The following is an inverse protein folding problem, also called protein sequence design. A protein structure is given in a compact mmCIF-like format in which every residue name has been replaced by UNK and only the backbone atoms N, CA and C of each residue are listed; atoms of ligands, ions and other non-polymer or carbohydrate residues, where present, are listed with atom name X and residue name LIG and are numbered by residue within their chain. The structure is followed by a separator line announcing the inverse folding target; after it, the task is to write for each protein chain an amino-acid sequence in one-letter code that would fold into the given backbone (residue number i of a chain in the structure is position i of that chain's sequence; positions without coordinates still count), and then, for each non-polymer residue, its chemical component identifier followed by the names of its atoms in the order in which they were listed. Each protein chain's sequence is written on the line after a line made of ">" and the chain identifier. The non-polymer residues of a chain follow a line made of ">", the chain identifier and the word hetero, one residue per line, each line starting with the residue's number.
data_IF_828125249822
#
_entry.id   IF_828125249822
#
_cell.length_a   1.000
_cell.length_b   1.000
_cell.length_c   1.000
_cell.angle_alpha   90.00
_cell.angle_beta   90.00
_cell.angle_gamma   90.00
#
_symmetry.space_group_name_H-M   'P 1'
#
loop_
_entity.id
_entity.type
_entity.pdbx_description
1 polymer ?
#
# COMPACT_ATOMS: atom_id res chain seq x y z
N UNK A 1 -9.93 -43.39 -39.16
CA UNK A 1 -8.93 -44.83 -38.61
C UNK A 1 -7.85 -44.60 -37.28
N UNK A 2 -7.84 -45.57 -36.76
CA UNK A 2 -6.66 -45.62 -35.71
C UNK A 2 -5.51 -46.56 -36.27
N UNK A 3 -4.84 -46.39 -35.62
CA UNK A 3 -3.63 -47.34 -34.98
C UNK A 3 -2.37 -46.53 -34.54
N UNK A 4 -2.62 -46.17 -33.42
CA UNK A 4 -1.49 -47.05 -32.53
C UNK A 4 -0.48 -47.92 -32.88
N UNK A 5 0.70 -47.42 -32.55
CA UNK A 5 2.02 -47.95 -31.69
C UNK A 5 3.03 -46.99 -31.17
N UNK A 6 3.18 -46.69 -29.90
CA UNK A 6 3.67 -47.91 -28.91
C UNK A 6 5.07 -47.91 -29.10
N UNK A 7 6.15 -47.25 -28.02
CA UNK A 7 7.41 -48.53 -27.12
C UNK A 7 8.29 -47.69 -26.88
N UNK A 8 8.38 -46.98 -25.66
CA UNK A 8 9.23 -47.81 -24.56
C UNK A 8 10.75 -48.08 -24.39
N UNK A 9 11.16 -48.52 -23.10
CA UNK A 9 11.78 -48.52 -22.43
C UNK A 9 13.14 -47.13 -21.99
N UNK A 10 13.40 -47.11 -20.86
CA UNK A 10 13.25 -47.94 -19.36
C UNK A 10 14.29 -47.48 -18.28
N UNK A 11 13.50 -47.78 -17.19
CA UNK A 11 14.06 -47.99 -15.70
C UNK A 11 15.64 -48.19 -15.71
N UNK A 12 16.49 -46.91 -14.65
CA UNK A 12 17.13 -47.56 -13.79
C UNK A 12 16.85 -47.31 -12.18
N UNK A 13 16.80 -47.63 -10.68
CA UNK A 13 16.95 -47.40 -9.82
C UNK A 13 18.35 -47.72 -8.95
N UNK A 14 18.70 -47.06 -8.17
CA UNK A 14 19.47 -47.56 -6.88
C UNK A 14 19.05 -47.37 -5.21
N UNK A 15 18.92 -48.40 -5.15
CA UNK A 15 18.54 -48.30 -3.34
C UNK A 15 19.57 -48.44 -2.96
N UNK A 16 19.95 -47.49 -1.57
CA UNK A 16 20.62 -48.03 -0.85
C UNK A 16 20.16 -48.60 0.63
N UNK A 17 20.31 -49.59 0.76
CA UNK A 17 20.49 -50.38 2.02
C UNK A 17 21.38 -50.14 2.84
N UNK A 18 21.49 -50.87 4.42
CA UNK A 18 22.31 -50.99 5.54
C UNK A 18 22.71 -49.53 6.25
N UNK A 19 22.70 -49.97 7.48
CA UNK A 19 22.26 -51.06 8.72
C UNK A 19 22.43 -51.05 10.04
N UNK A 20 21.30 -51.58 10.83
CA UNK A 20 21.22 -51.27 12.23
C UNK A 20 22.91 -51.74 12.90
N UNK A 21 23.19 -51.08 13.84
CA UNK A 21 23.87 -51.01 15.11
C UNK A 21 23.01 -50.44 16.27
N UNK A 22 22.85 -51.29 17.22
CA UNK A 22 22.71 -50.56 18.88
C UNK A 22 24.24 -50.11 19.54
N UNK A 23 24.14 -49.70 20.44
CA UNK A 23 23.28 -48.92 21.04
C UNK A 23 23.99 -48.01 22.47
N UNK A 24 24.44 -46.66 21.89
CA UNK A 24 25.35 -46.06 23.37
C UNK A 24 24.49 -44.78 24.01
N UNK A 25 24.31 -45.33 25.35
CA UNK A 25 23.94 -44.66 26.67
C UNK A 25 24.54 -43.42 26.42
N UNK A 26 24.16 -41.95 26.41
CA UNK A 26 24.74 -40.77 26.62
C UNK A 26 23.34 -40.51 27.74
N UNK A 27 23.50 -40.08 28.75
CA UNK A 27 23.13 -39.40 29.31
C UNK A 27 22.61 -37.84 29.13
N UNK A 28 21.83 -37.23 28.40
CA UNK A 28 21.12 -36.22 27.54
C UNK A 28 20.38 -35.62 28.72
N UNK A 29 20.72 -34.48 29.19
CA UNK A 29 19.78 -33.79 29.95
C UNK A 29 18.15 -33.63 29.54
N UNK A 30 17.34 -34.37 29.62
CA UNK A 30 15.71 -33.59 29.29
C UNK A 30 15.74 -32.15 29.95
N UNK A 31 15.64 -30.80 29.33
CA UNK A 31 15.42 -29.84 29.37
C UNK A 31 14.64 -29.56 27.89
N UNK A 32 13.31 -30.38 28.29
CA UNK A 32 12.49 -29.85 27.55
C UNK A 32 11.30 -28.86 27.81
N UNK A 33 11.87 -27.68 27.95
CA UNK A 33 11.33 -26.24 28.21
C UNK A 33 10.22 -26.03 26.58
N UNK A 34 9.48 -27.23 26.47
CA UNK A 34 8.34 -27.08 25.51
C UNK A 34 8.08 -25.19 25.73
N UNK A 35 8.77 -24.43 24.92
CA UNK A 35 7.97 -23.28 24.52
C UNK A 35 6.96 -23.69 24.10
N UNK A 36 5.32 -23.32 24.74
CA UNK A 36 4.72 -23.22 24.04
C UNK A 36 4.21 -21.93 23.95
N UNK A 37 4.58 -22.25 21.66
CA UNK A 37 4.38 -21.11 20.91
C UNK A 37 2.73 -20.48 21.56
N UNK A 38 2.96 -19.46 22.15
CA UNK A 38 2.17 -18.33 22.75
C UNK A 38 1.41 -18.28 20.67
N UNK A 39 0.80 -19.19 19.97
CA UNK A 39 -0.34 -19.32 19.00
C UNK A 39 -1.08 -17.51 19.34
N UNK A 40 -0.37 -16.71 18.92
CA UNK A 40 -1.29 -15.11 19.26
C UNK A 40 -2.72 -15.49 18.08
N UNK A 41 -3.73 -15.22 18.75
CA UNK A 41 -4.42 -15.45 17.83
C UNK A 41 -4.62 -14.45 16.37
N UNK A 42 -5.37 -14.73 15.64
CA UNK A 42 -5.21 -14.17 14.49
C UNK A 42 -5.52 -13.02 14.26
N UNK A 43 -5.04 -12.04 13.55
CA UNK A 43 -4.92 -10.31 14.13
C UNK A 43 -6.65 -10.38 12.82
N UNK A 44 -7.34 -9.21 13.50
CA UNK A 44 -8.64 -9.03 13.09
C UNK A 44 -8.26 -8.47 11.47
N UNK A 45 -9.38 -8.34 11.08
CA UNK A 45 -9.65 -7.68 9.39
C UNK A 45 -8.95 -6.14 9.87
N UNK A 46 -9.42 -5.11 10.70
CA UNK A 46 -8.73 -4.00 10.61
C UNK A 46 -7.13 -3.73 11.37
N UNK A 47 -6.78 -4.90 12.43
CA UNK A 47 -5.57 -4.80 12.47
C UNK A 47 -4.91 -5.08 11.20
N UNK A 48 -5.23 -6.12 10.31
CA UNK A 48 -4.32 -6.42 8.98
C UNK A 48 -4.40 -5.33 8.29
N UNK A 49 -5.42 -4.60 8.41
CA UNK A 49 -5.49 -3.26 7.52
C UNK A 49 -4.36 -2.36 7.85
N UNK A 50 -4.27 -2.11 9.22
CA UNK A 50 -3.27 -0.94 9.78
C UNK A 50 -1.95 -1.61 9.55
N UNK A 51 -1.64 -2.97 9.73
CA UNK A 51 0.17 -3.36 9.75
C UNK A 51 0.05 -3.41 7.67
N UNK A 52 -0.57 -3.74 7.05
CA UNK A 52 -0.76 -3.66 5.80
C UNK A 52 -0.16 -1.59 5.45
N UNK A 53 -0.80 -0.74 5.90
CA UNK A 53 -0.70 0.74 5.99
C UNK A 53 0.54 1.02 6.93
N UNK A 54 0.84 0.27 7.41
CA UNK A 54 2.20 0.62 8.53
C UNK A 54 3.35 0.28 7.08
N UNK A 55 3.55 -0.94 6.86
CA UNK A 55 3.92 -1.30 5.61
C UNK A 55 4.21 -0.73 4.25
N UNK A 56 3.13 -0.21 3.92
CA UNK A 56 2.99 0.84 2.74
C UNK A 56 3.60 2.07 3.07
N UNK A 57 3.66 2.95 4.54
CA UNK A 57 4.29 4.08 4.75
C UNK A 57 5.39 4.13 4.68
N UNK A 58 6.14 2.72 4.99
CA UNK A 58 7.87 2.19 4.84
C UNK A 58 8.39 2.25 3.19
N UNK A 59 7.37 1.54 2.38
CA UNK A 59 7.47 1.22 1.06
C UNK A 59 7.49 2.81 -0.01
N UNK A 60 6.27 3.54 0.71
CA UNK A 60 6.59 4.99 0.18
C UNK A 60 7.48 5.65 0.81
N UNK A 61 8.06 5.51 1.65
CA UNK A 61 9.08 6.69 2.55
C UNK A 61 10.16 6.17 1.53
N UNK A 62 10.31 4.91 1.03
CA UNK A 62 11.29 4.57 0.17
C UNK A 62 11.17 4.58 -1.26
N UNK A 63 10.21 4.99 -1.69
CA UNK A 63 10.22 4.98 -3.05
C UNK A 63 10.43 3.78 -4.12
N UNK A 64 9.94 2.70 -3.38
CA UNK A 64 10.36 1.26 -4.21
C UNK A 64 9.13 1.21 -5.05
N UNK A 65 8.75 0.68 -5.92
CA UNK A 65 7.63 1.43 -6.97
C UNK A 65 6.93 -0.62 -7.53
N UNK A 66 8.09 -1.63 -7.28
CA UNK A 66 7.82 -2.71 -6.86
C UNK A 66 7.19 -2.94 -5.43
N UNK A 67 7.79 -3.12 -4.73
CA UNK A 67 6.81 -2.46 -3.35
C UNK A 67 5.95 -2.00 -3.28
N UNK A 68 5.73 -0.97 -3.77
CA UNK A 68 4.08 0.08 -4.05
C UNK A 68 3.48 -0.74 -4.51
N UNK A 69 3.55 -1.32 -5.63
CA UNK A 69 2.95 -2.00 -6.42
C UNK A 69 2.20 -2.84 -6.15
N UNK A 70 2.95 -3.62 -5.05
CA UNK A 70 2.78 -4.89 -4.35
C UNK A 70 1.14 -4.47 -3.74
N UNK A 71 0.95 -3.70 -3.06
CA UNK A 71 -0.49 -3.44 -2.55
C UNK A 71 -1.78 -3.09 -3.33
N UNK A 72 -1.18 -2.77 -4.44
CA UNK A 72 -2.58 -3.15 -5.69
C UNK A 72 -2.92 -4.14 -5.90
N UNK A 73 -4.45 -4.22 -6.60
CA UNK A 73 -4.92 -5.26 -7.37
C UNK A 73 -4.42 -4.10 -8.71
N UNK A 74 -4.67 -5.37 -10.19
CA UNK A 74 -4.14 -4.39 -11.32
C UNK A 74 -4.88 -6.02 -11.93
N UNK A 75 -5.35 -5.10 -12.98
CA UNK A 75 -5.25 -4.10 -13.83
C UNK A 75 -6.02 -3.05 -12.85
N UNK A 76 -5.43 -1.95 -12.65
CA UNK A 76 -6.24 -0.63 -12.10
C UNK A 76 -7.36 -0.08 -13.55
N UNK A 77 -8.74 0.27 -13.41
CA UNK A 77 -9.12 0.67 -14.43
C UNK A 77 -8.91 2.24 -14.28
N UNK A 78 -8.73 2.67 -15.48
CA UNK A 78 -7.91 4.11 -15.48
C UNK A 78 -9.11 5.48 -15.19
N UNK A 79 -10.54 5.11 -14.76
CA UNK A 79 -11.49 5.87 -14.48
C UNK A 79 -10.93 6.24 -13.33
N UNK A 80 -10.57 5.80 -12.13
CA UNK A 80 -10.07 5.90 -10.41
C UNK A 80 -9.12 5.96 -10.04
N UNK A 81 -7.96 6.23 -10.99
CA UNK A 81 -6.63 6.90 -11.04
C UNK A 81 -6.85 8.13 -12.05
N UNK A 82 -7.09 9.16 -11.57
CA UNK A 82 -7.53 10.59 -12.55
C UNK A 82 -5.91 11.02 -12.85
N UNK A 83 -5.35 10.71 -14.05
CA UNK A 83 -3.94 10.95 -14.66
C UNK A 83 -3.93 12.25 -15.51
N UNK A 84 -3.84 13.27 -15.19
CA UNK A 84 -3.80 14.50 -15.69
C UNK A 84 -3.13 14.91 -16.69
N UNK A 85 -1.56 14.18 -17.00
CA UNK A 85 -0.52 14.76 -17.59
C UNK A 85 0.34 13.99 -17.67
N UNK A 86 -0.09 12.85 -19.07
CA UNK A 86 0.93 12.47 -19.21
C UNK A 86 1.11 12.31 -20.79
N UNK A 87 2.13 11.96 -21.67
CA UNK A 87 2.56 11.64 -22.81
C UNK A 87 1.47 10.76 -23.98
N UNK A 88 1.29 10.97 -25.19
CA UNK A 88 0.67 10.44 -26.19
C UNK A 88 0.40 8.74 -26.34
N UNK A 89 2.14 8.46 -25.72
CA UNK A 89 2.46 7.08 -25.30
C UNK A 89 1.84 6.29 -24.83
N UNK A 90 1.39 6.68 -23.56
CA UNK A 90 0.38 6.26 -22.00
C UNK A 90 -0.64 5.88 -22.59
N UNK A 91 -1.26 7.22 -22.92
CA UNK A 91 -2.49 7.48 -23.35
C UNK A 91 -3.32 6.09 -24.30
N UNK A 92 -2.10 6.06 -25.59
CA UNK A 92 -2.22 4.73 -26.28
C UNK A 92 -1.38 3.43 -25.78
N UNK A 93 -0.80 3.14 -24.99
CA UNK A 93 -1.31 2.37 -24.33
C UNK A 93 -2.29 1.83 -23.27
N UNK A 94 -2.69 2.52 -22.94
CA UNK A 94 -3.86 2.55 -21.70
C UNK A 94 -5.21 2.16 -23.14
N UNK A 95 -5.65 3.05 -24.15
CA UNK A 95 -6.20 2.13 -24.20
C UNK A 95 -6.11 0.74 -25.83
N UNK A 96 -4.70 1.00 -25.76
CA UNK A 96 -4.53 -1.00 -25.87
C UNK A 96 -4.77 -2.39 -25.05
N UNK A 97 -4.80 -1.44 -23.61
CA UNK A 97 -5.57 -2.13 -22.48
C UNK A 97 -7.03 -1.89 -22.14
N UNK A 98 -7.73 -1.69 -23.29
CA UNK A 98 -9.04 -1.51 -23.07
C UNK A 98 -9.67 -0.71 -21.51
N UNK A 99 -8.80 0.39 -21.63
CA UNK A 99 -8.82 1.61 -20.65
C UNK A 99 -8.63 1.07 -18.78
N UNK A 100 -7.78 -0.27 -19.30
CA UNK A 100 -7.30 -0.45 -17.71
C UNK A 100 -5.67 -0.25 -17.64
N UNK A 101 -4.93 -0.03 -16.54
CA UNK A 101 -3.67 0.11 -16.27
C UNK A 101 -3.32 -1.00 -15.86
N UNK A 102 -2.25 -2.12 -16.24
CA UNK A 102 -1.75 -3.46 -15.95
C UNK A 102 -0.92 -2.77 -15.23
N UNK A 103 0.05 -3.77 -14.59
CA UNK A 103 1.08 -3.52 -13.64
C UNK A 103 2.11 -3.18 -14.53
N UNK A 104 2.22 -3.69 -15.72
CA UNK A 104 3.34 -3.23 -16.30
C UNK A 104 3.96 -1.97 -16.40
N UNK A 105 2.54 -1.33 -17.08
CA UNK A 105 2.34 -0.08 -17.28
C UNK A 105 2.64 1.19 -16.18
N UNK A 106 2.15 0.79 -15.24
CA UNK A 106 2.15 1.78 -13.69
C UNK A 106 3.27 1.24 -13.25
N UNK A 107 4.35 0.56 -13.37
CA UNK A 107 5.97 0.28 -12.89
C UNK A 107 6.51 1.10 -13.93
N UNK A 108 6.20 1.02 -15.24
CA UNK A 108 7.36 1.88 -16.43
C UNK A 108 7.13 3.38 -16.42
N UNK A 109 5.75 4.24 -15.81
CA UNK A 109 5.50 4.81 -15.67
C UNK A 109 4.92 5.39 -14.28
N UNK A 110 5.59 4.87 -12.99
CA UNK A 110 5.74 5.04 -11.84
C UNK A 110 6.03 6.38 -11.28
N UNK A 111 7.39 7.23 -12.16
CA UNK A 111 7.92 8.60 -11.41
C UNK A 111 6.54 9.47 -12.19
N UNK A 112 6.55 9.34 -13.12
CA UNK A 112 5.14 10.28 -13.63
C UNK A 112 4.04 9.89 -12.36
N UNK A 113 3.12 9.31 -12.27
CA UNK A 113 2.36 8.47 -11.54
C UNK A 113 2.60 9.47 -10.37
N UNK A 114 3.86 8.90 -9.70
CA UNK A 114 4.38 9.44 -8.00
C UNK A 114 4.04 10.86 -8.49
N UNK A 115 4.74 12.12 -8.89
CA UNK A 115 4.66 13.23 -9.14
C UNK A 115 3.46 13.77 -9.68
N UNK A 116 2.30 13.54 -10.73
CA UNK A 116 1.46 13.82 -10.61
C UNK A 116 0.21 13.74 -9.70
N UNK A 117 0.17 12.82 -8.87
CA UNK A 117 -0.72 12.32 -7.82
C UNK A 117 -0.47 12.74 -6.70
N UNK A 118 0.56 13.41 -7.02
CA UNK A 118 1.65 14.38 -5.65
C UNK A 118 1.64 13.30 -4.25
N UNK A 119 1.98 12.16 -4.55
CA UNK A 119 1.96 10.77 -3.81
C UNK A 119 2.87 11.36 -2.73
N UNK A 120 4.04 12.58 -2.66
CA UNK A 120 4.43 12.64 -1.47
C UNK A 120 3.88 12.90 -0.31
N UNK A 121 2.29 13.93 -0.72
CA UNK A 121 1.85 13.96 0.51
C UNK A 121 1.37 13.08 1.37
N UNK A 122 1.47 12.01 0.68
CA UNK A 122 0.98 10.31 1.56
C UNK A 122 2.39 10.32 2.86
N UNK A 123 3.64 10.13 1.91
CA UNK A 123 4.24 10.17 3.16
C UNK A 123 4.75 11.06 4.38
N UNK A 124 4.39 12.55 3.78
CA UNK A 124 4.31 13.40 4.82
C UNK A 124 3.10 12.76 5.99
N UNK A 125 1.64 12.68 5.49
CA UNK A 125 0.67 12.08 5.75
C UNK A 125 0.57 10.70 6.99
N UNK A 126 1.52 10.16 6.38
CA UNK A 126 1.86 8.87 7.12
C UNK A 126 3.38 9.38 8.54
N UNK A 127 3.72 10.14 8.27
CA UNK A 127 5.23 10.97 8.92
C UNK A 127 4.48 11.30 10.05
N UNK A 128 3.14 12.34 9.93
CA UNK A 128 2.38 12.74 11.19
C UNK A 128 1.26 12.06 11.99
N UNK A 129 0.68 11.27 10.77
CA UNK A 129 -0.50 10.59 11.94
C UNK A 129 0.27 8.90 12.44
N UNK A 130 -0.52 8.64 13.68
CA UNK A 130 0.00 7.42 14.27
C UNK A 130 -0.57 6.50 14.20
N UNK A 131 -0.63 5.14 12.81
CA UNK A 131 -1.38 4.13 12.64
C UNK A 131 -1.75 3.55 13.43
N UNK A 132 -0.60 2.89 14.83
CA UNK A 132 -2.00 2.46 15.77
C UNK A 132 -2.67 2.65 16.43
N UNK A 133 -3.01 4.34 16.46
CA UNK A 133 -4.14 4.73 17.05
C UNK A 133 -5.88 4.68 16.03
N UNK A 134 -5.29 4.10 15.13
CA UNK A 134 -6.85 3.46 14.05
C UNK A 134 -7.40 2.62 14.79
N UNK A 135 -6.64 1.43 15.71
CA UNK A 135 -7.30 0.51 16.47
C UNK A 135 -8.72 0.75 16.76
N UNK A 136 -8.71 2.08 17.34
CA UNK A 136 -9.54 2.29 18.46
C UNK A 136 -10.70 3.57 17.84
N UNK A 137 -10.05 4.03 17.22
CA UNK A 137 -11.13 5.11 16.74
C UNK A 137 -11.12 5.19 14.77
N UNK A 138 -12.27 5.18 14.49
CA UNK A 138 -12.62 4.93 12.67
C UNK A 138 -11.41 6.23 12.01
N UNK A 139 -11.96 7.17 12.96
CA UNK A 139 -10.88 8.60 11.92
C UNK A 139 -9.74 8.90 12.74
N UNK A 140 -8.57 9.44 11.94
CA UNK A 140 -7.35 9.86 12.55
C UNK A 140 -7.31 10.66 11.79
N UNK A 141 -7.78 12.24 12.56
CA UNK A 141 -6.91 13.59 11.37
C UNK A 141 -5.90 14.09 12.30
N UNK A 142 -5.28 15.08 11.05
CA UNK A 142 -4.68 16.19 11.88
C UNK A 142 -4.43 16.98 11.03
N UNK A 143 -4.49 18.07 11.98
CA UNK A 143 -4.18 19.56 11.22
C UNK A 143 -2.94 20.10 11.46
N UNK A 144 -2.03 20.39 10.43
CA UNK A 144 -0.71 20.74 10.82
C UNK A 144 -0.56 21.92 10.40
N UNK A 145 -0.82 23.18 11.71
CA UNK A 145 -1.08 24.22 11.47
C UNK A 145 0.65 25.03 11.84
N UNK A 146 1.83 25.31 10.59
CA UNK A 146 2.57 26.32 10.62
C UNK A 146 2.86 27.65 11.17
N UNK A 147 2.73 27.91 12.28
CA UNK A 147 2.77 29.30 12.82
C UNK A 147 3.43 30.01 11.57
N UNK A 148 2.70 31.44 12.16
CA UNK A 148 3.03 32.38 10.99
C UNK A 148 3.04 31.81 9.80
N UNK A 149 2.11 31.17 8.84
CA UNK A 149 2.23 30.93 7.22
C UNK A 149 1.10 30.62 7.01
N UNK A 150 0.57 31.23 5.87
CA UNK A 150 -0.79 31.56 5.04
C UNK A 150 -1.38 30.13 5.51
N UNK A 151 -0.49 29.08 4.39
CA UNK A 151 -0.91 27.66 4.70
C UNK A 151 -0.70 26.67 5.32
N UNK A 152 -1.83 26.06 5.79
CA UNK A 152 -1.60 24.75 6.34
C UNK A 152 -1.79 23.37 5.58
N UNK A 153 -1.28 22.65 6.44
CA UNK A 153 -1.47 21.18 5.78
C UNK A 153 -2.39 20.46 6.79
N UNK A 154 -2.94 19.65 5.87
CA UNK A 154 -4.26 18.47 6.87
C UNK A 154 -3.80 17.31 6.22
N UNK A 155 -4.07 16.09 7.44
CA UNK A 155 -3.56 14.81 7.00
C UNK A 155 -4.53 13.94 7.46
N UNK A 156 -5.75 13.18 7.05
CA UNK A 156 -6.10 12.17 7.23
C UNK A 156 -6.40 10.96 6.91
N UNK A 157 -6.74 9.94 8.03
CA UNK A 157 -6.93 8.10 7.56
C UNK A 157 -8.30 8.06 7.83
N UNK A 158 -9.36 7.46 7.33
CA UNK A 158 -11.17 7.03 7.90
C UNK A 158 -10.64 5.51 7.37
N UNK A 159 -11.42 4.81 8.16
CA UNK A 159 -10.99 3.18 8.21
C UNK A 159 -12.96 2.93 8.38
N UNK A 160 -13.30 2.63 7.59
CA UNK A 160 -14.45 2.52 7.97
C UNK A 160 -15.28 1.11 6.96
N UNK A 161 -15.27 0.45 7.45
CA UNK A 161 -15.57 -0.97 7.24
C UNK A 161 -14.40 -1.56 6.11
N UNK A 162 -14.18 -2.14 5.58
CA UNK A 162 -12.94 -2.70 4.54
C UNK A 162 -12.80 -1.49 3.77
N UNK A 163 -13.37 0.12 3.57
CA UNK A 163 -12.50 1.02 2.56
C UNK A 163 -11.70 2.15 4.13
N UNK A 164 -10.30 2.20 3.37
CA UNK A 164 -9.10 3.02 3.96
C UNK A 164 -10.08 4.26 2.67
N UNK A 165 -9.68 5.38 3.25
CA UNK A 165 -9.53 6.87 2.65
C UNK A 165 -8.70 6.95 3.06
N UNK A 166 -7.49 8.00 2.43
CA UNK A 166 -6.16 8.61 2.70
C UNK A 166 -5.91 9.70 2.21
N UNK A 167 -6.06 11.03 3.04
CA UNK A 167 -6.33 12.46 2.52
C UNK A 167 -5.46 13.45 2.84
N UNK A 168 -4.32 14.08 1.75
CA UNK A 168 -4.00 15.44 2.09
C UNK A 168 -4.13 16.57 1.70
N UNK A 169 -4.05 17.96 2.16
CA UNK A 169 -4.26 19.06 1.51
C UNK A 169 -3.74 20.21 2.20
N UNK A 170 -4.03 20.93 1.27
CA UNK A 170 -3.45 22.39 2.22
C UNK A 170 -4.81 23.57 1.84
N UNK A 171 -4.93 24.14 3.12
CA UNK A 171 -6.10 25.00 3.58
C UNK A 171 -5.08 26.36 4.14
N UNK A 172 -6.00 27.48 3.75
CA UNK A 172 -5.92 29.00 4.17
C UNK A 172 -5.90 28.79 6.03
N UNK A 173 -4.89 29.79 6.43
CA UNK A 173 -4.30 29.57 7.90
C UNK A 173 -5.77 30.62 8.53
N UNK A 174 -6.87 31.11 8.33
CA UNK A 174 -7.78 31.84 8.71
C UNK A 174 -7.07 32.59 9.93
N UNK A 175 -6.35 32.36 11.20
CA UNK A 175 -5.84 32.52 11.99
C UNK A 175 -4.52 33.99 11.62
N UNK A 176 -4.52 33.07 10.56
CA UNK A 176 -2.77 34.18 10.14
C UNK A 176 -3.91 35.16 9.10
N UNK A 177 -4.65 35.08 8.10
CA UNK A 177 -4.84 36.22 7.49
C UNK A 177 -5.41 37.25 8.32
N UNK A 178 -6.38 36.48 9.54
CA UNK A 178 -7.07 37.30 10.18
C UNK A 178 -6.32 38.60 10.97
N UNK A 179 -4.91 37.91 11.76
CA UNK A 179 -4.24 38.96 11.98
C UNK A 179 -3.52 39.34 11.05
N UNK A 180 -3.08 39.56 10.00
CA UNK A 180 -2.27 40.20 9.04
C UNK A 180 -3.32 40.53 7.92
N UNK A 181 -4.28 41.65 8.15
CA UNK A 181 -4.93 41.84 6.50
C UNK A 181 -4.75 42.79 5.80
N UNK A 182 -3.86 42.75 5.74
CA UNK A 182 -3.23 44.14 4.59
C UNK A 182 -1.53 43.37 3.91
N UNK A 183 -1.41 41.70 3.67
CA UNK A 183 -0.79 40.92 3.55
C UNK A 183 -0.90 40.45 2.01
N UNK A 184 0.23 40.93 1.40
CA UNK A 184 -0.49 39.87 -0.54
C UNK A 184 -0.91 39.01 -0.40
N UNK A 185 0.30 38.19 0.37
CA UNK A 185 -0.22 36.86 0.59
C UNK A 185 -1.37 36.02 1.78
N UNK A 186 -2.77 36.57 1.35
CA UNK A 186 -3.81 36.19 1.69
C UNK A 186 -4.69 35.08 1.47
N UNK A 187 -4.32 34.08 0.74
CA UNK A 187 -4.64 33.17 0.04
C UNK A 187 -4.08 31.95 -0.01
N UNK A 188 -3.90 30.66 0.41
CA UNK A 188 -3.29 29.49 0.05
C UNK A 188 -3.91 28.83 -1.69
N UNK A 189 -3.53 28.24 -2.86
CA UNK A 189 -3.86 27.47 -3.57
C UNK A 189 -4.20 26.10 -2.64
N UNK A 190 -5.44 25.90 -2.15
CA UNK A 190 -6.39 25.67 -1.71
C UNK A 190 -6.32 23.95 -2.76
N UNK A 191 -5.96 22.83 -1.82
CA UNK A 191 -6.16 21.58 -2.59
C UNK A 191 -6.11 20.51 -1.47
N UNK A 192 -6.66 19.64 -1.89
CA UNK A 192 -7.04 17.94 -1.07
C UNK A 192 -6.95 17.13 -2.66
N UNK A 193 -5.94 15.94 -2.27
CA UNK A 193 -5.68 14.67 -2.99
C UNK A 193 -6.40 13.37 -1.78
N UNK A 194 -7.14 12.89 -2.17
CA UNK A 194 -8.08 11.88 -1.82
C UNK A 194 -8.10 10.63 -2.72
N UNK A 195 -7.33 9.41 -1.83
CA UNK A 195 -7.50 8.40 -2.46
C UNK A 195 -8.19 7.27 -1.74
N UNK A 196 -9.23 6.67 -2.14
CA UNK A 196 -10.08 5.54 -1.40
C UNK A 196 -10.00 4.42 -2.21
N UNK A 197 -9.44 3.47 -1.21
CA UNK A 197 -9.38 2.38 -1.23
C UNK A 197 -10.19 1.16 -0.46
N UNK A 198 -11.18 -0.32 -1.23
CA UNK A 198 -11.14 -1.08 -0.11
C UNK A 198 -10.30 -2.07 -0.15
N UNK A 199 -10.40 -2.76 0.91
CA UNK A 199 -9.19 -3.61 1.49
C UNK A 199 -9.91 -5.34 1.56
N UNK A 200 -9.38 -6.18 0.59
CA UNK A 200 -9.52 -7.39 0.39
C UNK A 200 -9.51 -8.41 1.85
N UNK A 201 -8.64 -7.56 2.49
CA UNK A 201 -7.66 -8.66 3.85
C UNK A 201 -6.23 -9.10 3.49
N UNK A 202 -5.75 -8.24 1.91
CA UNK A 202 -4.73 -8.58 1.72
C UNK A 202 -4.03 -7.05 1.47
N UNK A 203 -4.96 -6.65 0.08
CA UNK A 203 -4.46 -5.97 -0.79
C UNK A 203 -5.49 -4.48 -1.48
N UNK A 204 -5.15 -3.34 -1.23
CA UNK A 204 -6.13 -2.47 -1.43
C UNK A 204 -6.36 -2.40 -3.09
N UNK A 205 -7.39 -2.09 -3.21
CA UNK A 205 -8.33 -2.09 -4.61
C UNK A 205 -8.68 -0.58 -4.86
N UNK A 206 -8.41 0.22 -5.48
CA UNK A 206 -8.49 1.45 -5.92
C UNK A 206 -9.92 1.25 -6.11
N UNK A 207 -10.93 2.00 -5.33
CA UNK A 207 -12.40 2.48 -5.76
C UNK A 207 -12.68 3.95 -5.89
N UNK A 208 -12.00 5.06 -5.30
CA UNK A 208 -11.67 6.51 -6.39
C UNK A 208 -10.31 6.83 -6.22
N UNK A 209 -9.85 7.91 -6.39
CA UNK A 209 -8.98 9.27 -7.08
C UNK A 209 -9.87 10.67 -7.36
N UNK A 210 -9.92 11.48 -5.95
CA UNK A 210 -10.13 13.25 -6.25
C UNK A 210 -9.07 13.67 -5.75
N UNK A 211 -9.35 15.25 -6.29
CA UNK A 211 -8.28 16.11 -6.72
C UNK A 211 -9.67 17.24 -6.56
N UNK A 212 -9.50 18.33 -5.49
CA UNK A 212 -10.09 19.17 -4.92
C UNK A 212 -9.30 20.13 -4.76
N UNK A 213 -9.66 21.15 -5.52
CA UNK A 213 -8.74 22.75 -5.41
C UNK A 213 -9.21 23.89 -6.31
#
# INVERSE_FOLDING_TARGET
>A
MKFIYLLLIACMGIGCHNTATQPNKTQHKDSTQQTAQRISPPLSERERLIAVLQQFQKDMASRNKEAIASYFHFPIRNDLLVLSYFDSAFDKQIEQNNDFIPRSLFLAYFNAIYEDQEMRGFADLFRNLQLASLKDTAVKEIKAEIANKVCMHYYAITLENDTVTLEYGVYTNEAYTNKFPNNPEMECAEYAGIWTFRFDGQKLIFDRHLVAG
#
